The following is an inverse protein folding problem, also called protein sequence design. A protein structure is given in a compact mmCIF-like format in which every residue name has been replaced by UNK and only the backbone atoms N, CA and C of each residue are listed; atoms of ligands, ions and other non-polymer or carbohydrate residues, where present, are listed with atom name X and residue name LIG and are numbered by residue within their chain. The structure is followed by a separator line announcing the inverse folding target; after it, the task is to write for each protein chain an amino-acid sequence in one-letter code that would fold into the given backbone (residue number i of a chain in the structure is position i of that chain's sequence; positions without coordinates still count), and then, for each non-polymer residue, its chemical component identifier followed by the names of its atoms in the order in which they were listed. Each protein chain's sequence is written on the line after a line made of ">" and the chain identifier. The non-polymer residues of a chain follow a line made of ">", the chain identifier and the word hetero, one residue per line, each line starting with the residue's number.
data_IF_661086715498
#
_entry.id   IF_661086715498
#
_cell.length_a   1.000
_cell.length_b   1.000
_cell.length_c   1.000
_cell.angle_alpha   90.00
_cell.angle_beta   90.00
_cell.angle_gamma   90.00
#
_symmetry.space_group_name_H-M   'P 1'
#
loop_
_entity.id
_entity.type
_entity.pdbx_description
1 polymer ?
#
# COMPACT_ATOMS: atom_id res chain seq x y z
N UNK A 1 -1.43 5.11 24.98
CA UNK A 1 -1.47 6.06 23.82
C UNK A 1 -0.84 4.81 22.84
N UNK A 2 -0.77 4.68 21.84
CA UNK A 2 -0.18 3.51 20.68
C UNK A 2 0.48 4.40 20.21
N UNK A 3 1.93 4.59 20.42
CA UNK A 3 2.79 5.15 20.34
C UNK A 3 3.08 4.96 18.41
N UNK A 4 2.90 6.00 17.56
CA UNK A 4 3.40 5.72 16.38
C UNK A 4 5.26 5.26 15.70
N UNK A 5 5.45 4.66 15.00
CA UNK A 5 6.51 4.35 14.11
C UNK A 5 7.13 5.46 13.16
N UNK A 6 8.26 5.96 13.66
CA UNK A 6 8.76 6.90 12.80
C UNK A 6 9.54 5.54 11.61
N UNK A 7 9.32 6.56 10.19
CA UNK A 7 9.44 5.56 9.10
C UNK A 7 10.21 6.75 7.89
N UNK A 8 11.16 6.33 7.16
CA UNK A 8 12.10 6.82 6.31
C UNK A 8 11.30 7.31 5.23
N UNK A 9 11.42 8.96 4.49
CA UNK A 9 10.46 9.30 3.35
C UNK A 9 10.23 8.40 2.75
N UNK A 10 10.95 7.56 1.75
CA UNK A 10 10.27 6.98 0.88
C UNK A 10 9.66 5.78 1.39
N UNK A 11 8.85 5.19 2.54
CA UNK A 11 8.13 4.11 3.01
C UNK A 11 6.94 5.34 3.63
N UNK A 12 7.24 6.22 3.90
CA UNK A 12 6.20 7.12 4.18
C UNK A 12 5.38 7.07 3.02
N UNK A 13 5.83 7.74 1.80
CA UNK A 13 5.38 8.11 0.19
C UNK A 13 4.82 6.78 -0.07
N UNK A 14 5.21 5.36 0.10
CA UNK A 14 4.65 4.48 -0.24
C UNK A 14 3.25 4.20 0.52
N UNK A 15 3.41 4.34 1.80
CA UNK A 15 2.31 4.33 2.64
C UNK A 15 0.86 5.90 1.95
N UNK A 16 1.01 6.28 2.12
CA UNK A 16 1.01 7.39 1.52
C UNK A 16 0.12 6.98 -0.14
N UNK A 17 0.65 6.37 -1.18
CA UNK A 17 0.61 6.13 -2.07
C UNK A 17 -0.93 4.99 -2.10
N UNK A 18 -0.27 4.09 -1.20
CA UNK A 18 -1.26 3.01 -0.45
C UNK A 18 -3.09 3.41 0.07
N UNK A 19 -3.02 4.22 0.45
CA UNK A 19 -4.51 5.12 1.28
C UNK A 19 -4.82 6.37 0.17
N UNK A 20 -3.69 7.03 -0.40
CA UNK A 20 -4.47 8.09 -1.62
C UNK A 20 -5.92 7.96 -2.11
N UNK A 21 -6.02 6.96 -2.58
CA UNK A 21 -7.14 5.99 -3.84
C UNK A 21 -8.29 6.24 -2.99
N UNK A 22 -7.75 6.46 -1.53
CA UNK A 22 -9.69 6.32 -0.85
C UNK A 22 -9.97 7.14 0.43
N UNK A 23 -8.41 8.12 0.42
CA UNK A 23 -8.80 9.36 0.66
C UNK A 23 -10.12 10.59 -0.14
N UNK A 24 -10.90 10.84 0.99
CA UNK A 24 -11.47 12.22 0.36
C UNK A 24 -10.77 13.48 1.38
N UNK A 25 -10.83 14.39 0.08
CA UNK A 25 -10.44 15.79 0.65
C UNK A 25 -11.76 17.01 0.64
N UNK A 26 -11.91 17.12 1.88
CA UNK A 26 -12.73 18.25 1.74
C UNK A 26 -12.48 19.24 0.80
N UNK A 27 -13.44 20.36 0.26
CA UNK A 27 -13.35 21.32 -0.25
C UNK A 27 -13.47 22.72 0.45
N UNK A 28 -12.10 22.86 1.02
CA UNK A 28 -11.84 24.22 1.87
C UNK A 28 -10.33 24.57 1.81
N UNK A 29 -10.32 25.75 1.85
CA UNK A 29 -9.17 26.85 1.41
C UNK A 29 -7.59 26.17 2.26
N UNK A 30 -7.84 25.49 3.58
CA UNK A 30 -6.79 24.73 4.36
C UNK A 30 -6.20 23.27 3.43
N UNK A 31 -7.30 22.73 3.15
CA UNK A 31 -7.16 21.00 2.35
C UNK A 31 -6.54 21.96 0.80
N UNK A 32 -7.37 22.90 0.24
CA UNK A 32 -6.66 23.10 -1.07
C UNK A 32 -4.70 24.10 -0.60
N UNK A 33 -4.64 24.76 0.34
CA UNK A 33 -3.04 24.74 0.71
C UNK A 33 -2.17 23.49 0.33
N UNK A 34 -3.31 22.10 1.29
CA UNK A 34 -2.68 21.14 1.48
C UNK A 34 -2.43 20.57 0.40
N UNK A 35 -2.92 20.30 -0.82
CA UNK A 35 -3.13 19.69 -1.86
C UNK A 35 -1.91 19.79 -2.72
N UNK A 36 -1.94 21.43 -2.69
CA UNK A 36 -0.78 22.55 -3.74
C UNK A 36 0.64 22.19 -2.98
N UNK A 37 0.93 21.77 -1.87
CA UNK A 37 2.07 21.39 -1.17
C UNK A 37 2.23 19.89 -1.74
N UNK A 38 1.87 19.07 -1.48
CA UNK A 38 1.53 17.69 -2.45
C UNK A 38 2.23 17.58 -3.71
N UNK A 39 1.24 18.15 -4.70
CA UNK A 39 1.60 18.35 -6.17
C UNK A 39 3.33 19.12 -6.26
N UNK A 40 3.28 19.65 -5.26
CA UNK A 40 4.77 20.81 -5.22
C UNK A 40 6.31 19.89 -4.98
N UNK A 41 5.73 18.84 -4.02
CA UNK A 41 6.64 17.96 -3.20
C UNK A 41 7.59 17.05 -4.63
N UNK A 42 8.78 17.21 -4.26
CA UNK A 42 9.75 16.73 -4.97
C UNK A 42 11.54 16.23 -4.27
N UNK A 43 11.92 15.44 -5.22
CA UNK A 43 13.31 15.06 -4.64
C UNK A 43 14.41 16.30 -5.18
N UNK A 44 15.37 17.14 -4.60
CA UNK A 44 16.40 17.91 -4.55
C UNK A 44 17.10 16.60 -5.72
N UNK A 45 17.35 17.78 -7.11
CA UNK A 45 18.49 16.81 -7.82
C UNK A 45 19.97 17.31 -7.68
N UNK A 46 20.97 16.70 -7.77
CA UNK A 46 21.98 16.91 -7.72
C UNK A 46 23.12 16.40 -8.75
N UNK A 47 23.67 17.66 -9.39
CA UNK A 47 24.25 18.40 -10.80
C UNK A 47 25.59 17.28 -10.77
N UNK A 48 26.00 17.27 -9.47
CA UNK A 48 27.62 15.95 -9.42
C UNK A 48 27.40 14.98 -9.58
N UNK A 49 26.48 14.29 -9.04
CA UNK A 49 25.55 12.93 -9.19
C UNK A 49 24.91 12.60 -9.96
N UNK A 50 24.44 13.76 -10.95
CA UNK A 50 23.55 13.53 -12.32
C UNK A 50 22.11 12.77 -11.56
N UNK A 51 22.06 12.80 -9.99
CA UNK A 51 20.47 12.25 -9.65
C UNK A 51 19.97 12.74 -8.70
N UNK A 52 18.92 11.99 -8.39
CA UNK A 52 18.03 12.88 -6.72
C UNK A 52 17.91 12.13 -5.87
N UNK A 53 18.46 13.33 -4.57
CA UNK A 53 18.91 12.79 -3.95
C UNK A 53 17.77 12.38 -2.42
N UNK A 54 17.75 13.68 -1.34
CA UNK A 54 17.00 13.65 -0.66
C UNK A 54 15.53 14.59 -0.89
N UNK A 55 14.69 14.58 -0.51
CA UNK A 55 13.26 15.29 -0.23
C UNK A 55 14.01 16.98 -0.22
N UNK A 56 13.25 17.71 -1.38
CA UNK A 56 13.63 19.01 -0.98
C UNK A 56 12.95 19.73 0.30
N UNK A 57 13.58 20.07 1.23
CA UNK A 57 13.42 20.68 2.17
C UNK A 57 12.53 22.10 2.25
N UNK A 58 11.24 22.05 1.72
CA UNK A 58 10.69 23.70 1.63
C UNK A 58 9.78 23.29 2.51
N UNK A 59 8.45 24.31 2.33
CA UNK A 59 7.45 24.38 3.06
C UNK A 59 6.42 23.25 2.60
N UNK A 60 6.50 22.48 0.97
CA UNK A 60 6.30 21.69 0.80
C UNK A 60 5.89 20.73 1.12
N UNK A 61 7.26 20.31 1.65
CA UNK A 61 7.78 18.94 2.14
C UNK A 61 7.19 18.95 3.55
N UNK A 62 7.38 19.94 4.60
CA UNK A 62 6.64 19.81 5.78
C UNK A 62 5.24 19.31 5.33
N UNK A 63 4.45 20.36 4.41
CA UNK A 63 3.13 19.26 4.33
C UNK A 63 2.89 18.23 4.00
N UNK A 64 3.66 17.46 3.23
CA UNK A 64 3.96 15.78 2.39
C UNK A 64 4.37 15.17 3.56
N UNK A 65 5.13 15.33 4.46
CA UNK A 65 5.83 14.87 5.73
C UNK A 65 4.79 14.46 6.46
N UNK A 66 3.43 15.59 7.03
CA UNK A 66 3.06 15.74 8.03
C UNK A 66 1.82 14.23 7.47
N UNK A 67 1.16 14.77 6.11
CA UNK A 67 0.32 13.42 5.78
C UNK A 67 1.03 11.65 5.50
N UNK A 68 2.60 11.76 5.16
CA UNK A 68 3.00 10.16 5.58
C UNK A 68 2.99 10.08 6.38
N UNK A 69 3.07 10.72 7.51
CA UNK A 69 3.22 10.06 8.96
C UNK A 69 2.12 9.89 9.91
N UNK A 70 1.16 10.56 9.10
CA UNK A 70 -0.67 10.40 9.28
C UNK A 70 -0.59 8.79 8.12
N UNK A 71 -0.45 8.73 7.00
CA UNK A 71 -0.51 7.47 6.14
C UNK A 71 0.17 6.04 6.66
N UNK A 72 1.07 6.63 7.59
CA UNK A 72 2.26 4.81 8.33
C UNK A 72 1.24 4.85 9.47
N UNK A 73 0.72 5.94 10.39
CA UNK A 73 0.11 5.08 11.37
C UNK A 73 -1.44 5.49 11.84
N UNK A 74 -2.01 5.71 10.79
CA UNK A 74 -3.59 5.62 10.56
C UNK A 74 -4.37 4.39 10.81
N UNK A 75 -3.43 3.37 10.56
CA UNK A 75 -4.17 2.04 10.56
C UNK A 75 -5.30 1.40 9.57
N UNK A 76 -5.47 2.48 8.66
CA UNK A 76 -6.33 2.35 7.35
C UNK A 76 -5.30 1.38 6.11
N UNK A 77 -5.62 0.34 6.16
CA UNK A 77 -5.38 -0.80 4.90
C UNK A 77 -6.59 -0.54 3.90
N UNK A 78 -6.03 -0.53 2.70
CA UNK A 78 -7.16 -0.14 1.52
C UNK A 78 -6.98 -1.69 1.51
N UNK A 79 -8.27 -2.33 1.60
CA UNK A 79 -8.64 -4.02 1.59
C UNK A 79 -8.31 -4.26 -0.68
N UNK A 80 -7.61 -4.53 -0.80
CA UNK A 80 -6.37 -5.24 -1.76
C UNK A 80 -7.41 -4.67 -2.70
N UNK A 81 -7.46 -3.34 -3.65
CA UNK A 81 -8.57 -2.86 -4.70
C UNK A 81 -9.08 -4.06 -5.55
N UNK A 82 -10.19 -4.74 -5.03
CA UNK A 82 -10.53 -6.11 -4.90
C UNK A 82 -9.66 -6.60 -6.11
N UNK A 83 -9.11 -7.96 -5.55
CA UNK A 83 -7.94 -8.56 -6.88
C UNK A 83 -8.80 -9.07 -7.32
N UNK A 84 -8.38 -9.06 -8.73
CA UNK A 84 -9.26 -9.43 -9.38
C UNK A 84 -8.48 -10.65 -9.63
N UNK A 85 -9.78 -12.14 -9.84
CA UNK A 85 -8.92 -13.05 -9.40
C UNK A 85 -8.33 -13.62 -10.41
N UNK A 86 -7.21 -13.77 -9.90
CA UNK A 86 -6.02 -14.41 -10.86
C UNK A 86 -6.96 -15.44 -11.72
N UNK A 87 -7.07 -15.49 -13.28
CA UNK A 87 -7.68 -16.63 -13.79
C UNK A 87 -6.86 -17.75 -13.68
N UNK A 88 -7.84 -18.98 -13.53
CA UNK A 88 -7.69 -20.11 -13.27
C UNK A 88 -6.46 -20.77 -14.68
N UNK A 89 -5.51 -21.21 -14.33
CA UNK A 89 -4.74 -21.53 -15.11
C UNK A 89 -5.27 -22.70 -15.82
N UNK A 90 -5.15 -22.35 -16.97
CA UNK A 90 -6.26 -22.84 -18.12
C UNK A 90 -5.48 -24.38 -18.03
N UNK A 91 -6.08 -25.54 -18.29
CA UNK A 91 -5.32 -26.81 -18.46
C UNK A 91 -4.80 -26.50 -19.33
N UNK A 92 -3.37 -27.34 -19.48
CA UNK A 92 -2.63 -27.49 -20.34
C UNK A 92 -3.21 -29.09 -21.03
N UNK A 93 -3.08 -29.00 -22.20
CA UNK A 93 -3.92 -30.76 -22.92
C UNK A 93 -2.61 -31.36 -22.48
N UNK A 94 -3.50 -32.75 -21.72
CA UNK A 94 -2.38 -33.54 -21.70
C UNK A 94 -2.16 -33.85 -19.97
N UNK A 95 -2.82 -32.94 -19.38
CA UNK A 95 -2.55 -32.95 -17.68
C UNK A 95 -4.15 -33.79 -17.47
N UNK A 96 -3.76 -34.52 -16.73
CA UNK A 96 -4.96 -35.75 -16.13
C UNK A 96 -4.71 -35.38 -14.55
N UNK A 97 -5.89 -34.89 -13.93
CA UNK A 97 -6.10 -34.17 -12.54
C UNK A 97 -6.60 -35.52 -11.86
N UNK A 98 -5.78 -36.38 -11.33
CA UNK A 98 -5.89 -37.26 -10.36
C UNK A 98 -6.66 -36.82 -9.10
N UNK A 99 -7.70 -37.36 -9.10
CA UNK A 99 -8.45 -36.77 -7.80
C UNK A 99 -7.30 -37.42 -6.61
N UNK A 100 -7.17 -36.90 -5.56
CA UNK A 100 -6.09 -36.79 -4.69
C UNK A 100 -7.15 -38.06 -3.72
N UNK A 101 -6.37 -39.03 -2.74
CA UNK A 101 -7.16 -40.09 -2.04
C UNK A 101 -8.10 -39.42 -1.29
N UNK A 102 -8.79 -40.64 -1.62
CA UNK A 102 -10.00 -40.55 -0.76
C UNK A 102 -10.11 -39.99 0.57
N UNK A 103 -10.99 -38.87 0.85
CA UNK A 103 -10.61 -38.24 2.32
C UNK A 103 -11.05 -39.36 3.24
N UNK A 104 -10.58 -39.81 4.02
CA UNK A 104 -11.04 -40.92 5.20
C UNK A 104 -12.40 -39.93 5.80
N UNK A 105 -13.69 -40.75 5.27
CA UNK A 105 -14.76 -40.68 5.69
C UNK A 105 -14.73 -41.34 7.51
N UNK A 106 -14.87 -39.74 8.26
CA UNK A 106 -14.94 -39.99 9.65
C UNK A 106 -15.66 -40.64 10.17
N UNK A 107 -17.36 -41.49 9.53
CA UNK A 107 -18.45 -41.77 9.58
C UNK A 107 -17.95 -43.70 10.04
N UNK A 108 -17.07 -43.96 10.01
CA UNK A 108 -16.69 -45.67 10.08
C UNK A 108 -15.71 -45.88 11.94
N UNK A 109 -16.32 -45.81 12.58
CA UNK A 109 -15.56 -46.73 13.82
C UNK A 109 -15.97 -47.85 13.79
N UNK A 110 -15.09 -48.86 13.21
CA UNK A 110 -15.00 -50.08 13.65
C UNK A 110 -15.04 -50.42 14.99
N UNK A 111 -15.58 -51.00 15.81
CA UNK A 111 -15.67 -51.50 17.17
C UNK A 111 -15.32 -52.85 16.83
N UNK A 112 -13.86 -53.27 17.85
CA UNK A 112 -13.00 -54.29 18.24
C UNK A 112 -14.32 -55.15 19.09
#
# INVERSE_FOLDING_TARGET
>A
MHVGVAQGPSERVNAVRRIMPIMHFDHNNRVAVGLSRLRRYCRKWNDSMQTYTTPRHDINSHGADALGEFAVNCGIFPRELAAVPKPKPKPQFGQVYLPGPPRPDGRRRIKI
#
